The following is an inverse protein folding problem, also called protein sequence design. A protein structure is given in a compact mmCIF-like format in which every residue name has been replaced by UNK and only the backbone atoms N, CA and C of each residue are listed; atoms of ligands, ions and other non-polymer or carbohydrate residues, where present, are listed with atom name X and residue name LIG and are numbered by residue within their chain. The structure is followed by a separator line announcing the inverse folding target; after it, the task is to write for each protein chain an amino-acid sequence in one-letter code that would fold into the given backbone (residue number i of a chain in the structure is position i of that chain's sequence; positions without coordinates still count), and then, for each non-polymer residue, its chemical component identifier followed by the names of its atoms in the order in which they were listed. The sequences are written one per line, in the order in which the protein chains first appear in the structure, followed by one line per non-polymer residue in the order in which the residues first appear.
data_IF_979854968304
#
_entry.id   IF_979854968304
#
_cell.length_a   1.000
_cell.length_b   1.000
_cell.length_c   1.000
_cell.angle_alpha   90.00
_cell.angle_beta   90.00
_cell.angle_gamma   90.00
#
_symmetry.space_group_name_H-M   'P 1'
#
loop_
_entity.id
_entity.type
_entity.pdbx_description
1 polymer ?
#
# COMPACT_ATOMS: atom_id res chain seq x y z
N UNK A 1 56.31 -36.00 -31.59
CA UNK A 1 55.22 -35.84 -32.98
C UNK A 1 54.25 -35.00 -32.74
N UNK A 2 54.05 -33.61 -33.11
CA UNK A 2 53.89 -32.90 -34.70
C UNK A 2 51.88 -33.81 -34.77
N UNK A 3 51.61 -32.64 -35.25
CA UNK A 3 51.96 -31.15 -36.02
C UNK A 3 49.98 -30.65 -35.79
N UNK A 4 50.27 -29.09 -35.92
CA UNK A 4 49.28 -28.39 -36.43
C UNK A 4 49.07 -28.07 -37.67
N UNK A 5 48.56 -27.90 -38.51
CA UNK A 5 48.27 -26.81 -38.75
C UNK A 5 47.07 -25.66 -39.00
N UNK A 6 47.16 -24.19 -38.83
CA UNK A 6 47.04 -22.95 -39.34
C UNK A 6 46.69 -23.28 -40.86
N UNK A 7 45.96 -22.32 -41.38
CA UNK A 7 45.91 -21.40 -42.35
C UNK A 7 45.46 -19.69 -42.04
N UNK A 8 46.49 -18.91 -41.99
CA UNK A 8 46.08 -16.87 -42.49
C UNK A 8 45.53 -17.01 -43.58
N UNK A 9 44.47 -15.85 -43.93
CA UNK A 9 44.80 -14.85 -44.74
C UNK A 9 43.93 -13.71 -44.40
N UNK A 10 44.73 -12.74 -44.26
CA UNK A 10 44.59 -11.53 -44.36
C UNK A 10 44.60 -10.49 -45.78
N UNK A 11 44.49 -9.21 -46.02
CA UNK A 11 43.21 -8.34 -45.94
C UNK A 11 43.25 -7.27 -47.28
N UNK A 12 42.21 -6.44 -47.88
CA UNK A 12 41.95 -5.60 -48.32
C UNK A 12 41.01 -4.42 -47.79
N UNK A 13 41.18 -3.31 -47.67
CA UNK A 13 40.66 -2.02 -47.85
C UNK A 13 39.95 -1.54 -49.08
N UNK A 14 38.60 -0.86 -48.56
CA UNK A 14 38.31 1.07 -49.43
C UNK A 14 37.28 1.04 -48.39
N UNK A 15 36.70 2.50 -47.79
CA UNK A 15 37.07 3.86 -48.68
C UNK A 15 35.16 4.14 -48.84
N UNK A 16 34.93 5.20 -48.33
CA UNK A 16 33.77 5.95 -48.85
C UNK A 16 32.15 5.33 -48.38
N UNK A 17 31.48 6.41 -47.64
CA UNK A 17 31.03 8.40 -47.94
C UNK A 17 29.77 7.98 -47.43
N UNK A 18 29.53 9.34 -46.58
CA UNK A 18 28.19 9.59 -46.12
C UNK A 18 27.78 10.20 -47.27
N UNK A 19 25.90 9.71 -47.32
CA UNK A 19 25.25 11.01 -47.32
C UNK A 19 24.55 11.24 -46.02
N UNK A 20 24.30 12.35 -45.37
CA UNK A 20 22.77 13.28 -45.15
C UNK A 20 22.04 12.37 -45.69
N UNK A 21 21.10 12.76 -44.02
CA UNK A 21 19.46 12.14 -44.71
C UNK A 21 18.32 13.68 -43.82
N UNK A 22 18.79 14.66 -43.90
CA UNK A 22 17.98 15.91 -43.65
C UNK A 22 16.15 15.21 -43.36
N UNK A 23 15.77 15.25 -42.17
CA UNK A 23 14.14 15.65 -42.01
C UNK A 23 13.61 16.19 -40.96
N UNK A 24 13.46 17.67 -41.28
CA UNK A 24 12.84 18.52 -40.54
C UNK A 24 12.19 17.68 -39.29
N UNK A 25 12.20 19.00 -38.52
CA UNK A 25 11.17 18.67 -36.96
C UNK A 25 10.51 20.24 -37.03
N UNK A 26 9.17 20.46 -37.26
CA UNK A 26 8.92 21.65 -36.93
C UNK A 26 8.72 22.00 -35.37
N UNK A 27 8.92 23.11 -35.76
CA UNK A 27 8.27 24.18 -34.36
C UNK A 27 7.16 23.92 -33.71
N UNK A 28 7.10 23.61 -32.60
CA UNK A 28 5.67 23.77 -32.05
C UNK A 28 5.64 24.71 -30.44
N UNK A 29 5.35 25.70 -30.75
CA UNK A 29 5.61 26.74 -29.70
C UNK A 29 4.65 26.24 -28.37
N UNK A 30 5.27 26.25 -26.91
CA UNK A 30 4.68 25.82 -25.84
C UNK A 30 4.46 27.22 -25.55
N UNK A 31 3.08 27.86 -25.35
CA UNK A 31 2.72 29.04 -24.57
C UNK A 31 2.85 29.28 -23.11
N UNK A 32 3.35 29.47 -22.82
CA UNK A 32 3.91 29.45 -20.87
C UNK A 32 2.63 30.29 -20.83
N UNK A 33 1.29 29.50 -19.99
CA UNK A 33 0.57 29.99 -18.73
C UNK A 33 0.90 30.19 -17.84
N UNK A 34 1.49 31.13 -17.70
CA UNK A 34 1.84 31.96 -15.69
C UNK A 34 0.66 32.48 -15.41
N UNK A 35 -0.17 31.20 -14.49
CA UNK A 35 -1.60 31.79 -13.78
C UNK A 35 -0.70 32.49 -12.59
N UNK A 36 -0.92 33.65 -12.52
CA UNK A 36 -1.16 34.45 -11.40
C UNK A 36 -1.49 33.98 -10.14
N UNK A 37 -0.56 34.09 -9.01
CA UNK A 37 -1.18 34.15 -7.87
C UNK A 37 -1.74 35.53 -7.09
N UNK A 38 -2.77 35.60 -6.93
CA UNK A 38 -3.42 36.77 -6.01
C UNK A 38 -3.67 36.03 -4.87
N UNK A 39 -3.06 37.00 -4.23
CA UNK A 39 -3.40 36.72 -2.46
C UNK A 39 -4.49 38.04 -2.44
N UNK A 40 -5.28 37.62 -1.46
CA UNK A 40 -6.52 37.93 -1.26
C UNK A 40 -6.74 37.85 0.45
N UNK A 41 -6.32 39.15 0.85
CA UNK A 41 -6.28 39.26 2.50
C UNK A 41 -8.00 39.27 2.96
N UNK A 42 -7.65 39.05 4.40
CA UNK A 42 -8.35 39.05 5.13
C UNK A 42 -9.37 40.34 5.27
N UNK A 43 -10.82 40.35 5.65
CA UNK A 43 -11.62 41.33 5.73
C UNK A 43 -12.77 40.44 6.47
N UNK A 44 -13.43 40.77 8.01
CA UNK A 44 -14.02 40.74 8.82
C UNK A 44 -15.51 41.26 8.03
N UNK A 45 -16.46 40.19 7.91
CA UNK A 45 -17.74 40.54 7.78
C UNK A 45 -18.47 41.18 8.83
N UNK A 46 -18.44 42.55 8.72
CA UNK A 46 -18.93 43.10 9.53
C UNK A 46 -20.46 43.25 9.89
N UNK A 47 -20.98 43.22 11.10
CA UNK A 47 -22.78 43.19 11.04
C UNK A 47 -23.16 44.38 10.41
N UNK A 48 -24.63 44.41 9.76
CA UNK A 48 -25.23 45.91 9.35
C UNK A 48 -26.46 45.63 9.63
N UNK A 49 -26.48 45.77 11.26
CA UNK A 49 -28.00 46.33 11.41
C UNK A 49 -28.49 47.31 11.22
N UNK A 50 -29.32 47.69 9.84
CA UNK A 50 -30.24 48.97 9.96
C UNK A 50 -31.38 48.72 9.87
N UNK A 51 -31.94 49.06 11.25
CA UNK A 51 -33.64 50.54 10.79
C UNK A 51 -34.29 50.14 9.84
N UNK A 52 -35.60 49.71 10.12
CA UNK A 52 -36.91 49.71 9.36
C UNK A 52 -37.83 50.51 10.28
N UNK A 53 -37.73 51.07 10.88
CA UNK A 53 -39.00 51.45 12.05
C UNK A 53 -39.12 52.96 11.24
N UNK A 54 -40.49 53.00 10.51
CA UNK A 54 -41.37 53.77 10.09
C UNK A 54 -42.76 53.94 8.87
N UNK A 55 -43.17 53.33 9.15
CA UNK A 55 -44.30 53.64 8.70
C UNK A 55 -45.90 52.58 9.48
N UNK A 56 -46.64 53.74 10.81
CA UNK A 56 -47.46 52.89 11.36
C UNK A 56 -48.46 54.17 11.17
N UNK A 57 -49.61 54.56 10.00
CA UNK A 57 -50.67 55.09 10.34
C UNK A 57 -51.90 54.38 9.72
N UNK A 58 -52.67 53.98 10.51
CA UNK A 58 -53.99 53.66 10.59
C UNK A 58 -54.76 52.55 10.18
N UNK A 59 -56.14 52.45 10.23
CA UNK A 59 -56.40 51.50 10.89
C UNK A 59 -57.76 49.87 10.22
N UNK A 60 -57.52 48.78 11.34
CA UNK A 60 -58.61 48.24 11.00
C UNK A 60 -57.59 46.56 10.49
N UNK A 61 -57.48 45.61 10.61
CA UNK A 61 -58.44 44.98 11.34
C UNK A 61 -57.97 43.93 11.99
N UNK A 62 -58.74 44.17 13.29
CA UNK A 62 -58.56 42.45 14.46
C UNK A 62 -59.79 41.70 13.92
N UNK A 63 -58.68 40.65 14.45
CA UNK A 63 -59.21 39.09 14.24
C UNK A 63 -58.70 38.17 12.76
N UNK A 64 -58.13 37.02 13.56
CA UNK A 64 -57.51 36.23 13.04
C UNK A 64 -56.06 37.02 12.47
N UNK A 65 -54.97 35.81 13.72
CA UNK A 65 -54.74 34.55 13.81
C UNK A 65 -54.03 34.34 15.23
N UNK A 66 -54.85 34.01 16.48
CA UNK A 66 -54.29 33.41 17.18
C UNK A 66 -54.69 31.92 17.37
N UNK A 67 -53.28 31.50 16.33
CA UNK A 67 -53.92 29.51 16.36
C UNK A 67 -52.53 29.28 15.38
N UNK A 68 -51.31 28.95 15.14
CA UNK A 68 -50.45 28.14 15.07
C UNK A 68 -49.31 28.49 15.79
N UNK A 69 -49.32 28.13 17.36
CA UNK A 69 -48.31 27.73 17.80
C UNK A 69 -48.28 26.80 18.35
N UNK A 70 -47.94 25.40 17.32
CA UNK A 70 -47.64 23.89 17.98
C UNK A 70 -47.22 23.19 16.79
N UNK A 71 -46.23 23.67 15.97
CA UNK A 71 -45.68 22.45 15.38
C UNK A 71 -44.27 22.60 14.80
N UNK A 72 -43.57 23.00 15.97
CA UNK A 72 -41.95 22.83 15.21
C UNK A 72 -41.54 21.75 15.41
N UNK A 73 -41.61 20.87 14.71
CA UNK A 73 -40.97 19.67 14.27
C UNK A 73 -39.79 19.61 14.10
N UNK A 74 -39.08 18.82 15.80
CA UNK A 74 -37.54 19.27 15.97
C UNK A 74 -36.63 18.25 14.80
N UNK A 75 -35.80 19.40 14.11
CA UNK A 75 -34.85 19.25 12.75
C UNK A 75 -34.35 18.10 12.69
N UNK A 76 -34.63 16.90 11.74
CA UNK A 76 -33.87 15.78 11.52
C UNK A 76 -32.31 16.07 11.37
N UNK A 77 -31.85 17.48 12.01
CA UNK A 77 -30.17 17.53 12.20
C UNK A 77 -29.66 16.44 13.31
N UNK A 78 -30.44 16.17 14.69
CA UNK A 78 -29.65 15.82 16.02
C UNK A 78 -29.41 14.64 15.94
N UNK A 79 -30.35 13.72 15.14
CA UNK A 79 -30.27 12.16 14.55
C UNK A 79 -28.93 11.78 14.20
N UNK A 80 -27.96 12.63 13.15
CA UNK A 80 -26.86 12.30 12.41
C UNK A 80 -26.07 12.21 13.10
N UNK A 81 -26.34 13.41 14.33
CA UNK A 81 -24.55 13.18 15.11
C UNK A 81 -24.86 12.30 16.48
N UNK A 82 -25.72 11.54 16.91
CA UNK A 82 -25.53 10.45 17.74
C UNK A 82 -24.91 9.19 16.90
N UNK A 83 -25.15 8.82 15.84
CA UNK A 83 -24.95 7.48 15.34
C UNK A 83 -23.55 7.70 14.65
N UNK A 84 -22.76 8.54 14.83
CA UNK A 84 -21.11 8.54 14.91
C UNK A 84 -20.72 8.02 15.73
N UNK A 85 -20.90 8.41 17.23
CA UNK A 85 -20.73 7.65 18.56
C UNK A 85 -20.47 6.54 18.56
N UNK A 86 -21.53 5.98 18.62
CA UNK A 86 -21.58 4.22 18.31
C UNK A 86 -20.26 3.44 17.68
N UNK A 87 -20.19 4.06 16.79
CA UNK A 87 -19.05 3.36 15.71
C UNK A 87 -17.66 3.60 16.10
N UNK A 88 -17.63 4.79 16.60
CA UNK A 88 -16.41 4.78 17.07
C UNK A 88 -16.09 3.92 18.37
N UNK A 89 -16.89 3.59 19.43
CA UNK A 89 -17.30 3.27 20.95
C UNK A 89 -16.42 1.58 20.75
N UNK A 90 -15.58 1.12 19.63
CA UNK A 90 -15.75 -0.37 19.45
C UNK A 90 -14.84 -1.00 19.03
N UNK A 91 -13.72 0.31 18.85
CA UNK A 91 -12.38 0.10 18.29
C UNK A 91 -11.06 -0.60 19.42
N UNK A 92 -11.27 -1.64 19.89
CA UNK A 92 -10.41 -2.46 21.10
C UNK A 92 -8.96 -2.23 20.85
N UNK A 93 -8.05 -1.36 21.76
CA UNK A 93 -6.82 -1.33 21.53
C UNK A 93 -6.28 -2.69 21.36
N UNK A 94 -5.44 -3.06 20.37
CA UNK A 94 -4.45 -3.81 20.29
C UNK A 94 -2.86 -3.41 20.39
N UNK A 95 -2.33 -4.28 21.09
CA UNK A 95 -0.86 -4.53 21.35
C UNK A 95 -0.11 -4.86 20.34
N UNK A 96 0.21 -4.10 19.35
CA UNK A 96 1.24 -4.45 18.27
C UNK A 96 2.57 -5.54 18.92
N UNK A 97 2.61 -6.37 18.14
CA UNK A 97 3.70 -7.51 18.79
C UNK A 97 5.24 -7.54 17.99
N UNK A 98 5.01 -6.31 16.87
CA UNK A 98 6.34 -5.49 16.21
C UNK A 98 6.97 -4.60 17.14
N UNK A 99 6.29 -3.71 17.50
CA UNK A 99 6.81 -2.27 18.05
C UNK A 99 6.31 -2.63 19.09
N UNK A 100 5.22 -2.89 20.03
CA UNK A 100 4.73 -3.34 21.42
C UNK A 100 4.35 -2.26 21.96
N UNK A 101 3.83 -1.17 20.86
CA UNK A 101 2.95 0.11 21.48
C UNK A 101 1.63 -0.76 20.88
N UNK A 102 0.48 -0.22 22.01
CA UNK A 102 -0.86 -0.23 22.31
C UNK A 102 -1.88 0.88 20.89
N UNK A 103 -1.97 0.28 19.82
CA UNK A 103 -3.16 0.91 18.62
C UNK A 103 -4.85 0.77 19.05
N UNK A 104 -4.99 2.21 18.89
CA UNK A 104 -6.16 1.88 18.42
C UNK A 104 -7.09 1.40 17.19
N UNK A 105 -7.57 0.38 17.28
CA UNK A 105 -7.76 -0.08 15.39
C UNK A 105 -7.71 -1.61 15.51
N UNK A 106 -8.85 -2.32 14.85
CA UNK A 106 -8.34 -3.64 14.42
C UNK A 106 -7.06 -3.85 14.13
N UNK A 107 -6.02 -5.02 13.77
CA UNK A 107 -4.75 -4.94 13.55
C UNK A 107 -4.84 -4.71 11.80
N UNK A 108 -3.86 -4.19 11.29
CA UNK A 108 -4.00 -3.48 9.70
C UNK A 108 -2.99 -4.77 9.05
N UNK A 109 -2.03 -5.15 9.61
CA UNK A 109 -0.93 -6.16 9.49
C UNK A 109 -0.85 -7.40 10.18
N UNK A 110 -0.03 -8.45 9.77
CA UNK A 110 0.25 -9.82 10.29
C UNK A 110 1.58 -9.79 9.96
N UNK A 111 2.60 -10.26 10.45
CA UNK A 111 4.06 -10.95 10.24
C UNK A 111 4.77 -12.27 10.76
N UNK A 112 4.87 -13.19 9.93
CA UNK A 112 5.57 -14.46 10.81
C UNK A 112 7.67 -13.17 11.22
N UNK A 113 7.90 -13.87 12.23
CA UNK A 113 8.94 -13.74 12.88
C UNK A 113 10.01 -14.48 12.25
N UNK A 114 9.98 -15.68 11.30
CA UNK A 114 11.08 -16.28 10.70
C UNK A 114 10.24 -16.99 9.34
N UNK A 115 10.98 -17.43 8.65
CA UNK A 115 10.51 -18.53 7.10
C UNK A 115 9.91 -19.98 8.26
N UNK A 116 8.62 -20.58 7.85
CA UNK A 116 8.69 -21.81 8.50
C UNK A 116 9.57 -22.87 8.66
N UNK A 117 9.96 -23.30 7.63
CA UNK A 117 11.45 -24.33 7.75
C UNK A 117 12.36 -23.81 9.10
N UNK A 118 12.18 -22.81 8.93
CA UNK A 118 13.17 -22.25 10.21
C UNK A 118 12.78 -22.13 11.36
N UNK A 119 11.42 -21.44 11.41
CA UNK A 119 10.39 -21.87 12.90
C UNK A 119 10.34 -23.02 13.35
N UNK A 120 9.76 -24.47 12.35
CA UNK A 120 10.27 -25.54 12.58
C UNK A 120 11.39 -25.96 13.88
N UNK A 121 12.41 -25.54 13.44
CA UNK A 121 13.42 -25.79 14.18
C UNK A 121 13.28 -25.50 15.59
N UNK A 122 13.76 -26.09 16.53
CA UNK A 122 14.23 -25.81 18.01
C UNK A 122 14.80 -24.88 18.82
N UNK A 123 14.23 -24.16 19.31
CA UNK A 123 15.13 -22.67 19.40
C UNK A 123 16.37 -22.63 20.05
N UNK A 124 16.72 -23.41 20.64
CA UNK A 124 18.37 -23.43 20.90
C UNK A 124 19.13 -23.78 20.03
N UNK A 125 18.17 -24.21 18.89
CA UNK A 125 19.47 -25.33 17.98
C UNK A 125 18.90 -23.88 16.79
N UNK A 126 18.27 -23.64 16.53
CA UNK A 126 18.03 -22.15 15.42
C UNK A 126 19.32 -21.35 15.17
N UNK A 127 19.72 -20.38 15.88
CA UNK A 127 21.37 -20.02 15.93
C UNK A 127 22.39 -20.25 15.26
N UNK A 128 22.18 -21.74 15.29
CA UNK A 128 23.27 -22.72 15.11
C UNK A 128 23.38 -22.98 13.51
N UNK A 129 21.86 -23.35 13.10
CA UNK A 129 21.50 -23.88 12.02
C UNK A 129 21.28 -22.71 10.34
N UNK A 130 20.65 -21.98 11.49
CA UNK A 130 20.29 -20.87 10.66
C UNK A 130 20.90 -18.86 10.97
N UNK A 131 20.92 -18.16 9.89
CA UNK A 131 21.54 -16.93 10.31
C UNK A 131 20.30 -15.90 9.66
N UNK A 132 19.38 -15.11 10.66
CA UNK A 132 18.74 -14.48 10.91
C UNK A 132 18.72 -13.31 11.33
N UNK A 133 17.94 -12.50 10.84
CA UNK A 133 17.75 -10.94 11.55
C UNK A 133 16.72 -10.59 11.04
N UNK A 134 15.43 -8.87 11.52
CA UNK A 134 14.44 -8.23 10.97
C UNK A 134 14.21 -8.94 9.50
N UNK A 135 14.81 -9.00 8.69
CA UNK A 135 14.56 -8.54 7.47
C UNK A 135 15.39 -10.03 6.65
N UNK A 136 16.28 -10.48 6.56
CA UNK A 136 17.29 -11.39 6.29
C UNK A 136 17.39 -12.75 6.52
N UNK A 137 16.92 -13.97 6.29
CA UNK A 137 17.46 -15.44 6.80
C UNK A 137 18.19 -16.21 5.81
N UNK A 138 18.87 -16.86 6.03
CA UNK A 138 19.58 -18.08 5.36
C UNK A 138 19.70 -19.24 5.86
N UNK A 139 19.40 -20.70 5.99
CA UNK A 139 19.25 -21.88 6.20
C UNK A 139 19.76 -22.73 5.24
N UNK A 140 21.07 -23.10 5.76
CA UNK A 140 21.84 -24.26 4.71
C UNK A 140 22.27 -23.09 3.19
N UNK A 141 21.56 -22.90 2.06
CA UNK A 141 21.43 -22.93 0.80
C UNK A 141 20.51 -22.27 0.46
N UNK A 142 19.82 -22.25 1.19
CA UNK A 142 18.24 -21.41 1.24
C UNK A 142 18.25 -19.90 1.60
N UNK A 143 17.90 -19.26 0.90
CA UNK A 143 17.59 -17.58 1.10
C UNK A 143 16.74 -16.89 1.44
N UNK A 144 16.11 -16.35 2.35
CA UNK A 144 14.72 -15.58 2.76
C UNK A 144 14.56 -14.35 2.71
N UNK A 145 13.75 -13.38 1.88
CA UNK A 145 14.18 -12.03 2.45
C UNK A 145 12.28 -11.77 2.87
N UNK A 146 12.34 -10.68 3.99
CA UNK A 146 11.11 -10.54 4.18
C UNK A 146 10.37 -9.59 3.56
N UNK A 147 9.25 -9.54 3.35
CA UNK A 147 8.57 -8.76 1.93
C UNK A 147 7.32 -8.30 2.73
N UNK A 148 6.99 -7.68 2.02
CA UNK A 148 5.64 -6.98 2.45
C UNK A 148 4.07 -7.16 1.06
N UNK A 149 3.29 -7.99 1.24
CA UNK A 149 2.23 -7.98 0.59
C UNK A 149 0.98 -7.58 0.69
N UNK A 150 0.38 -6.48 0.28
CA UNK A 150 -0.24 -5.50 0.42
C UNK A 150 -1.95 -5.90 0.00
N UNK A 151 -2.96 -6.24 0.76
CA UNK A 151 -4.24 -6.04 0.18
C UNK A 151 -4.79 -4.48 0.26
N UNK A 152 -5.46 -3.79 -0.70
CA UNK A 152 -6.02 -2.73 -0.75
C UNK A 152 -7.15 -3.16 0.27
N UNK A 153 -7.83 -2.45 0.89
CA UNK A 153 -9.27 -2.19 1.25
C UNK A 153 -10.06 -1.00 0.48
N UNK A 154 -11.57 -1.92 0.16
CA UNK A 154 -12.20 -1.42 -0.79
C UNK A 154 -13.06 -0.05 -0.21
N UNK A 155 -13.22 -0.16 1.44
CA UNK A 155 -13.95 1.23 2.23
C UNK A 155 -12.85 2.00 2.60
N UNK A 156 -11.48 1.88 2.45
CA UNK A 156 -10.57 2.77 3.01
C UNK A 156 -9.23 3.15 2.27
N UNK A 157 -8.95 4.09 2.41
CA UNK A 157 -7.52 4.41 1.39
C UNK A 157 -5.87 3.17 1.62
N UNK A 158 -6.03 2.86 3.00
CA UNK A 158 -5.88 2.15 3.70
C UNK A 158 -5.54 0.66 2.86
N UNK A 159 -4.16 -0.55 3.13
CA UNK A 159 -3.88 -1.30 3.30
C UNK A 159 -3.73 -2.74 4.26
N UNK A 160 -4.43 -3.86 4.00
CA UNK A 160 -3.68 -5.19 5.26
C UNK A 160 -2.80 -5.43 4.53
N UNK A 161 -1.58 -5.09 5.72
CA UNK A 161 -0.28 -5.87 5.42
C UNK A 161 0.13 -7.04 5.89
N UNK A 162 0.77 -8.44 4.74
CA UNK A 162 1.12 -9.30 5.00
C UNK A 162 2.69 -9.51 5.08
N UNK A 163 3.35 -9.12 6.02
CA UNK A 163 4.78 -9.55 6.69
C UNK A 163 5.65 -10.87 6.23
N UNK A 164 5.14 -11.24 4.74
CA UNK A 164 5.99 -12.59 4.68
C UNK A 164 7.32 -12.87 4.10
N UNK A 165 7.74 -14.19 4.45
CA UNK A 165 9.00 -14.78 4.19
C UNK A 165 9.23 -15.29 2.79
N UNK A 166 9.90 -15.15 1.88
CA UNK A 166 9.98 -15.34 0.23
C UNK A 166 11.52 -15.78 0.26
N UNK A 167 11.23 -16.85 -0.35
CA UNK A 167 12.82 -17.85 -0.67
C UNK A 167 13.15 -17.24 -2.29
N UNK A 168 14.25 -17.19 -2.35
CA UNK A 168 14.83 -16.27 -3.70
C UNK A 168 16.09 -17.00 -3.61
N UNK A 169 16.63 -16.46 -4.95
CA UNK A 169 17.34 -17.22 -5.76
C UNK A 169 19.06 -16.54 -4.95
N UNK A 170 19.91 -17.07 -4.83
CA UNK A 170 21.24 -16.21 -4.07
C UNK A 170 21.89 -15.28 -4.70
N UNK A 171 21.68 -15.17 -5.84
CA UNK A 171 22.31 -14.40 -6.38
C UNK A 171 21.46 -12.89 -6.23
N UNK A 172 19.90 -13.24 -6.21
CA UNK A 172 18.70 -11.85 -5.77
C UNK A 172 18.61 -11.72 -4.41
N UNK A 173 19.11 -12.56 -3.54
CA UNK A 173 19.70 -12.11 -2.14
C UNK A 173 20.75 -11.12 -1.64
N UNK A 174 21.62 -12.00 -2.59
CA UNK A 174 23.12 -10.74 -2.66
C UNK A 174 22.76 -9.44 -2.91
N UNK A 175 21.95 -9.24 -3.99
CA UNK A 175 21.56 -8.35 -4.78
C UNK A 175 20.73 -7.28 -3.75
N UNK A 176 19.63 -8.12 -3.07
CA UNK A 176 18.76 -7.05 -1.84
C UNK A 176 19.98 -6.45 -0.87
N UNK A 177 20.95 -7.34 -0.63
CA UNK A 177 21.48 -7.50 0.94
C UNK A 177 22.66 -5.94 -0.12
N UNK A 178 22.97 -5.71 -0.86
CA UNK A 178 23.69 -4.85 -1.65
C UNK A 178 23.08 -3.35 -1.96
N UNK A 179 21.90 -3.35 -1.78
CA UNK A 179 20.63 -2.60 -2.35
C UNK A 179 19.71 -1.95 -0.94
N UNK A 180 20.04 -2.98 0.72
CA UNK A 180 19.71 -3.02 1.62
C UNK A 180 19.25 -1.22 1.55
N UNK A 181 20.39 -0.10 1.79
CA UNK A 181 20.43 1.03 2.21
C UNK A 181 20.34 2.18 1.02
N UNK A 182 20.21 1.47 0.12
CA UNK A 182 19.82 2.05 -0.79
C UNK A 182 18.69 2.31 -1.93
N UNK A 183 18.09 3.12 -3.05
CA UNK A 183 17.29 2.61 -3.53
C UNK A 183 16.89 1.35 -4.84
N UNK A 184 16.52 0.61 -4.23
CA UNK A 184 16.49 -0.73 -5.29
C UNK A 184 15.20 -0.45 -6.24
N UNK A 185 14.64 0.90 -6.01
CA UNK A 185 12.50 0.33 -6.89
C UNK A 185 12.94 0.46 -8.27
N UNK A 186 14.20 0.82 -8.98
CA UNK A 186 14.80 0.49 -10.41
C UNK A 186 14.99 -0.60 -11.29
N UNK A 187 15.48 -1.52 -10.10
CA UNK A 187 15.75 -2.94 -9.96
C UNK A 187 14.74 -3.85 -11.09
N UNK A 188 14.81 -4.73 -11.92
CA UNK A 188 14.15 -5.76 -12.20
C UNK A 188 13.45 -6.50 -11.25
N UNK A 189 11.92 -7.09 -11.59
CA UNK A 189 11.20 -7.80 -10.48
C UNK A 189 11.95 -9.66 -10.70
N UNK A 190 12.33 -9.55 -9.20
CA UNK A 190 12.34 -10.84 -8.78
C UNK A 190 11.79 -12.09 -8.49
N UNK A 191 11.83 -13.35 -9.28
CA UNK A 191 10.48 -14.00 -8.92
C UNK A 191 11.54 -14.89 -7.76
N UNK A 192 10.16 -15.73 -6.61
CA UNK A 192 10.79 -16.41 -5.22
C UNK A 192 9.03 -16.99 -5.20
N UNK A 193 8.95 -17.88 -4.09
CA UNK A 193 8.22 -18.21 -3.23
C UNK A 193 8.23 -18.07 -1.94
N UNK A 194 6.43 -18.24 -2.07
CA UNK A 194 6.24 -17.82 -0.14
C UNK A 194 6.54 -18.85 0.51
N UNK A 195 7.71 -18.51 1.52
CA UNK A 195 7.69 -19.90 2.55
C UNK A 195 7.23 -19.75 4.06
N UNK A 196 5.98 -19.57 3.99
CA UNK A 196 4.88 -19.20 5.45
C UNK A 196 3.30 -19.56 4.74
N UNK A 197 2.94 -20.33 5.51
CA UNK A 197 1.78 -20.60 6.04
C UNK A 197 0.55 -19.72 5.80
N UNK A 198 0.25 -19.06 5.49
CA UNK A 198 -1.05 -17.66 5.77
C UNK A 198 -2.75 -18.19 6.11
N UNK A 199 -2.94 -18.20 7.56
CA UNK A 199 -4.19 -18.42 7.80
C UNK A 199 -5.33 -18.08 6.78
N UNK A 200 -5.92 -18.51 6.84
CA UNK A 200 -7.54 -18.11 5.96
C UNK A 200 -7.15 -18.39 3.94
N UNK A 201 -6.10 -19.14 4.16
CA UNK A 201 -6.43 -18.94 2.32
C UNK A 201 -5.80 -20.34 1.99
N UNK A 202 -5.82 -21.20 0.84
CA UNK A 202 -5.31 -22.36 0.84
C UNK A 202 -4.04 -22.22 0.52
N UNK A 203 -3.10 -23.71 0.33
CA UNK A 203 -1.68 -23.71 0.86
C UNK A 203 -0.91 -23.12 -0.15
N UNK A 204 -0.61 -21.76 0.92
CA UNK A 204 0.61 -20.85 0.09
C UNK A 204 2.01 -20.85 0.50
N UNK A 205 2.44 -22.05 1.22
CA UNK A 205 3.78 -22.62 1.07
C UNK A 205 4.14 -23.05 -0.10
N UNK A 206 5.67 -22.26 -1.04
CA UNK A 206 6.21 -22.67 -1.78
C UNK A 206 5.45 -21.73 -2.85
N UNK A 207 4.16 -20.90 -2.72
CA UNK A 207 2.96 -20.43 -3.93
C UNK A 207 4.36 -19.22 -4.38
N UNK A 208 4.42 -19.37 -5.82
CA UNK A 208 5.24 -18.61 -6.64
C UNK A 208 4.68 -17.07 -6.72
N UNK A 209 5.51 -15.72 -6.57
CA UNK A 209 5.49 -14.61 -6.15
C UNK A 209 6.81 -14.00 -7.46
N UNK A 210 6.31 -12.80 -7.45
CA UNK A 210 7.10 -11.77 -7.79
C UNK A 210 7.36 -11.02 -6.72
N UNK A 211 8.84 -10.66 -6.50
CA UNK A 211 9.31 -9.12 -5.52
C UNK A 211 9.51 -8.34 -6.42
N UNK A 212 8.93 -7.28 -5.72
CA UNK A 212 9.96 -5.50 -6.13
C UNK A 212 10.69 -4.75 -5.41
N UNK A 213 12.20 -4.73 -5.56
CA UNK A 213 12.77 -3.59 -4.09
C UNK A 213 11.94 -2.58 -4.35
N UNK A 214 12.26 -2.13 -3.44
CA UNK A 214 11.47 -0.70 -3.09
C UNK A 214 12.61 -0.19 -2.86
N UNK A 215 12.35 1.60 -2.31
CA UNK A 215 13.52 2.63 -2.27
C UNK A 215 14.38 1.55 -0.12
N UNK A 216 15.41 2.56 0.06
CA UNK A 216 15.48 1.89 1.31
C UNK A 216 15.10 2.44 2.73
N UNK A 217 14.03 2.91 2.67
CA UNK A 217 12.81 3.11 3.24
C UNK A 217 11.98 1.88 3.28
N UNK A 218 12.01 1.33 2.53
CA UNK A 218 10.16 0.59 2.77
C UNK A 218 11.25 -1.14 2.21
N UNK A 219 10.53 -1.99 2.63
CA UNK A 219 10.80 -3.41 2.43
C UNK A 219 9.63 -3.56 1.05
N UNK A 220 10.76 -4.97 -0.09
CA UNK A 220 10.38 -5.34 -0.91
C UNK A 220 8.69 -5.49 -1.02
N UNK A 221 7.95 -5.09 -2.10
CA UNK A 221 6.74 -5.56 -2.27
C UNK A 221 6.39 -6.80 -2.95
N UNK A 222 5.29 -7.88 -2.66
CA UNK A 222 5.45 -8.84 -3.42
C UNK A 222 4.04 -9.14 -4.16
N UNK A 223 3.97 -9.26 -5.41
CA UNK A 223 3.03 -9.80 -6.30
C UNK A 223 3.04 -10.92 -6.45
N UNK A 224 1.33 -11.44 -6.52
CA UNK A 224 1.41 -12.56 -6.74
C UNK A 224 0.76 -12.88 -8.04
N UNK A 225 1.05 -13.03 -9.03
CA UNK A 225 0.45 -13.39 -10.72
C UNK A 225 -0.90 -14.06 -10.51
N UNK A 226 -1.47 -12.87 -10.99
CA UNK A 226 -2.94 -13.33 -11.07
C UNK A 226 -3.52 -14.63 -12.47
N UNK A 227 -2.39 -15.28 -12.85
CA UNK A 227 -2.86 -16.68 -13.68
C UNK A 227 -2.82 -17.94 -12.77
N UNK A 228 -2.55 -17.84 -11.84
CA UNK A 228 -1.86 -18.69 -10.74
C UNK A 228 -3.31 -19.43 -10.41
N UNK A 229 -4.50 -17.94 -10.38
CA UNK A 229 -5.61 -18.54 -9.71
C UNK A 229 -6.15 -18.45 -8.18
N UNK A 230 -5.05 -18.26 -7.85
CA UNK A 230 -4.80 -18.48 -6.12
C UNK A 230 -5.76 -16.94 -5.63
N UNK A 231 -6.74 -17.29 -4.15
CA UNK A 231 -7.33 -16.40 -3.99
C UNK A 231 -6.53 -15.41 -3.10
N UNK A 232 -5.30 -15.32 -2.91
CA UNK A 232 -4.64 -14.31 -2.50
C UNK A 232 -3.99 -13.28 -3.66
N UNK A 233 -4.21 -13.91 -4.98
CA UNK A 233 -3.97 -13.32 -6.30
C UNK A 233 -5.16 -12.19 -6.20
N UNK A 234 -6.47 -12.76 -6.18
CA UNK A 234 -7.29 -12.42 -6.85
C UNK A 234 -7.90 -11.21 -5.31
N UNK A 235 -7.73 -11.29 -4.33
CA UNK A 235 -7.69 -10.46 -3.48
C UNK A 235 -6.79 -8.97 -3.54
N UNK A 236 -5.21 -9.18 -3.91
CA UNK A 236 -4.15 -8.16 -3.93
C UNK A 236 -4.53 -7.70 -5.33
N UNK A 237 -5.55 -7.87 -6.33
CA UNK A 237 -6.23 -6.96 -7.58
C UNK A 237 -7.36 -6.48 -7.32
N UNK A 238 -8.46 -7.07 -6.46
CA UNK A 238 -10.05 -6.67 -6.20
C UNK A 238 -9.73 -6.06 -5.22
N UNK A 239 -8.76 -6.21 -3.98
CA UNK A 239 -9.20 -5.39 -2.57
C UNK A 239 -9.95 -6.64 -1.97
N UNK A 240 -10.00 -6.11 -0.41
CA UNK A 240 -10.18 -7.01 0.14
C UNK A 240 -11.62 -5.63 1.18
N UNK A 241 -12.76 -6.43 1.54
CA UNK A 241 -13.76 -5.81 1.87
C UNK A 241 -13.79 -5.78 3.62
N UNK A 242 -14.73 -4.98 4.20
CA UNK A 242 -14.66 -5.41 5.81
C UNK A 242 -15.17 -6.74 6.50
N UNK A 243 -15.56 -7.52 5.44
CA UNK A 243 -16.14 -9.07 5.96
C UNK A 243 -14.72 -9.91 5.76
N UNK A 244 -14.66 -9.51 4.70
CA UNK A 244 -12.81 -10.60 4.35
C UNK A 244 -11.82 -9.83 5.22
N UNK A 245 -11.72 -8.95 5.73
CA UNK A 245 -10.42 -8.40 6.87
C UNK A 245 -10.86 -8.74 8.25
N UNK A 246 -12.73 -8.91 9.33
CA UNK A 246 -12.79 -9.99 9.53
C UNK A 246 -12.24 -11.08 9.89
N UNK A 247 -12.73 -11.32 8.65
CA UNK A 247 -12.35 -12.91 8.47
C UNK A 247 -11.15 -13.69 8.40
N UNK A 248 -10.17 -12.42 7.84
CA UNK A 248 -8.52 -12.87 8.30
C UNK A 248 -8.04 -12.13 9.66
N UNK A 249 -8.83 -12.01 10.54
CA UNK A 249 -8.57 -11.14 11.67
C UNK A 249 -8.54 -12.25 12.64
N UNK A 250 -9.98 -13.51 12.31
CA UNK A 250 -9.92 -14.51 13.13
C UNK A 250 -9.44 -15.26 12.16
N UNK A 251 -9.25 -15.66 11.40
CA UNK A 251 -7.81 -16.80 10.94
C UNK A 251 -6.64 -16.47 11.32
N UNK A 252 -6.14 -15.17 11.76
CA UNK A 252 -4.73 -14.83 12.34
C UNK A 252 -4.74 -14.98 13.87
N UNK A 253 -5.63 -15.71 14.47
CA UNK A 253 -6.25 -14.97 15.97
C UNK A 253 -5.93 -13.64 16.55
N UNK A 254 -6.21 -12.65 15.64
CA UNK A 254 -6.49 -11.39 15.96
C UNK A 254 -7.11 -10.87 16.87
N UNK A 255 -8.94 -11.02 16.15
CA UNK A 255 -9.64 -11.66 17.05
C UNK A 255 -10.31 -12.66 17.58
N UNK A 256 -10.70 -12.97 18.72
CA UNK A 256 -10.88 -14.19 19.29
C UNK A 256 -12.13 -14.66 18.73
N UNK A 257 -12.10 -16.03 18.21
CA UNK A 257 -13.38 -16.30 17.14
C UNK A 257 -14.54 -16.81 18.03
N UNK A 258 -15.81 -16.88 17.46
CA UNK A 258 -17.14 -17.51 18.27
C UNK A 258 -16.52 -18.06 19.26
#
# INVERSE_FOLDING_TARGET
GSCRPRYRGAPVASRGSRPSNTLARCSVSLRQHRVARRRLGSRTVQAAACDLLACARAPRWRRFLLLCALTVRPSRRHFVARLNSSVRARMQPFVCPSCGDTHEGLPTDHGWKLPDVVWGIPESERAKLAKFNSDLCQFGNRFFIRCLLKLQFNEQPEYYGWGVWIEVQEQDFYRYVELYDKDGSGEPPVSGTIANSMPGYPDTLGLPVVVQFQSSTSRPAVLVPANIGHPLALEQVAGIDNRRYHEILVATGSLGGP
#
